data_IF_165536030856
#
_entry.id   IF_165536030856
#
_cell.length_a   1.000
_cell.length_b   1.000
_cell.length_c   1.000
_cell.angle_alpha   90.00
_cell.angle_beta   90.00
_cell.angle_gamma   90.00
#
_symmetry.space_group_name_H-M   'P 1'
#
loop_
_entity.id
_entity.type
_entity.pdbx_description
1 polymer ?
#
# COMPACT_ATOMS: atom_id res chain seq x y z
N UNK A 1 -45.75 -55.00 23.02
CA UNK A 1 -44.93 -53.97 23.20
C UNK A 1 -43.47 -54.07 22.40
N UNK A 2 -43.48 -53.24 21.67
CA UNK A 2 -42.55 -52.62 20.99
C UNK A 2 -42.05 -53.81 19.07
N UNK A 3 -42.01 -53.39 18.74
CA UNK A 3 -41.29 -52.95 17.78
C UNK A 3 -41.41 -52.05 16.98
N UNK A 4 -40.35 -50.75 16.81
CA UNK A 4 -40.70 -49.43 16.22
C UNK A 4 -40.33 -49.84 14.42
N UNK A 5 -41.12 -48.94 13.63
CA UNK A 5 -40.74 -48.68 12.41
C UNK A 5 -39.19 -47.75 12.08
N UNK A 6 -38.47 -48.47 11.52
CA UNK A 6 -37.61 -47.38 10.70
C UNK A 6 -36.57 -47.76 9.85
N UNK A 7 -37.04 -48.24 9.05
CA UNK A 7 -36.66 -48.50 7.42
C UNK A 7 -35.99 -47.07 7.20
N UNK A 8 -34.78 -47.03 7.81
CA UNK A 8 -33.87 -45.80 7.22
C UNK A 8 -33.58 -46.06 5.62
N UNK A 9 -34.15 -45.39 4.74
CA UNK A 9 -33.61 -45.27 3.75
C UNK A 9 -32.21 -44.65 3.75
N UNK A 10 -31.22 -45.29 3.11
CA UNK A 10 -29.59 -44.85 2.97
C UNK A 10 -29.60 -43.58 1.84
N UNK A 11 -29.28 -42.10 2.82
CA UNK A 11 -29.12 -41.08 2.44
C UNK A 11 -28.03 -41.26 0.81
N UNK A 12 -28.31 -40.58 -0.60
CA UNK A 12 -27.22 -40.96 -1.45
C UNK A 12 -25.75 -40.53 -1.64
N UNK A 13 -24.73 -41.04 -1.88
CA UNK A 13 -23.66 -40.70 -1.57
C UNK A 13 -23.56 -39.09 -2.58
N UNK A 14 -22.84 -37.96 -1.76
CA UNK A 14 -22.48 -36.61 -1.98
C UNK A 14 -21.17 -37.27 -3.33
N UNK A 15 -21.99 -36.81 -4.97
CA UNK A 15 -20.70 -36.83 -5.56
C UNK A 15 -19.85 -35.64 -5.69
N UNK A 16 -18.38 -35.79 -5.51
CA UNK A 16 -17.70 -34.42 -6.21
C UNK A 16 -17.54 -34.42 -7.41
N UNK A 17 -18.71 -33.34 -8.02
CA UNK A 17 -18.71 -32.71 -9.33
C UNK A 17 -17.35 -31.87 -9.52
N UNK A 18 -15.91 -31.84 -9.51
CA UNK A 18 -15.03 -30.93 -9.56
C UNK A 18 -15.62 -30.15 -10.90
N UNK A 19 -15.82 -28.52 -10.66
CA UNK A 19 -16.20 -27.90 -12.02
C UNK A 19 -15.03 -27.80 -12.88
N UNK A 20 -15.73 -28.22 -14.30
CA UNK A 20 -14.57 -27.96 -15.49
C UNK A 20 -14.73 -26.38 -15.52
N UNK A 21 -13.76 -26.12 -15.34
CA UNK A 21 -13.46 -24.44 -15.93
C UNK A 21 -13.11 -24.44 -17.15
N UNK A 22 -13.82 -24.32 -17.58
CA UNK A 22 -13.70 -23.85 -19.35
C UNK A 22 -13.10 -22.07 -19.19
N UNK A 23 -12.11 -22.66 -19.32
CA UNK A 23 -11.33 -20.76 -19.45
C UNK A 23 -11.23 -20.61 -21.08
N UNK A 24 -12.70 -19.78 -21.78
CA UNK A 24 -12.80 -19.17 -22.95
C UNK A 24 -12.28 -18.29 -22.59
N UNK A 25 -11.65 -17.30 -22.30
CA UNK A 25 -10.73 -16.01 -22.66
C UNK A 25 -10.39 -15.62 -24.08
N UNK A 26 -11.38 -14.39 -24.28
CA UNK A 26 -11.05 -14.35 -25.67
C UNK A 26 -9.45 -13.38 -25.77
N UNK A 27 -8.99 -13.41 -27.02
CA UNK A 27 -8.03 -13.08 -27.17
C UNK A 27 -7.61 -11.41 -26.96
N UNK A 28 -7.24 -10.57 -26.64
CA UNK A 28 -7.35 -8.96 -26.55
C UNK A 28 -7.12 -8.23 -28.28
N UNK A 29 -5.90 -9.08 -28.38
CA UNK A 29 -5.68 -9.05 -30.04
C UNK A 29 -5.58 -9.74 -31.29
N UNK A 30 -5.82 -9.58 -32.26
CA UNK A 30 -5.86 -10.48 -33.21
C UNK A 30 -4.60 -10.95 -33.41
N UNK A 31 -3.61 -10.32 -33.54
CA UNK A 31 -2.11 -10.72 -33.66
C UNK A 31 -1.00 -11.28 -32.22
N UNK A 32 -0.37 -12.17 -32.31
CA UNK A 32 0.43 -11.73 -31.14
C UNK A 32 1.12 -10.95 -31.42
N UNK A 33 1.12 -10.07 -30.08
CA UNK A 33 2.58 -8.74 -30.02
C UNK A 33 3.96 -9.87 -29.38
N UNK A 34 4.64 -9.74 -29.52
CA UNK A 34 5.94 -9.56 -29.39
C UNK A 34 6.29 -8.83 -27.74
N UNK A 35 6.24 -9.36 -26.71
CA UNK A 35 6.23 -8.44 -25.46
C UNK A 35 8.27 -8.77 -25.46
N UNK A 36 9.19 -7.47 -26.04
CA UNK A 36 10.56 -7.01 -25.12
C UNK A 36 10.69 -7.24 -23.84
N UNK A 37 10.70 -8.53 -23.16
CA UNK A 37 10.69 -8.57 -21.85
C UNK A 37 12.24 -9.27 -21.37
N UNK A 38 12.95 -8.25 -21.03
CA UNK A 38 14.19 -9.25 -19.99
C UNK A 38 13.75 -10.89 -19.31
N UNK A 39 14.12 -11.42 -19.73
CA UNK A 39 13.69 -12.72 -18.58
C UNK A 39 14.16 -12.60 -17.26
N UNK A 40 12.71 -12.59 -16.65
CA UNK A 40 12.97 -12.67 -14.97
C UNK A 40 13.28 -14.08 -14.81
N UNK A 41 13.73 -13.97 -13.88
CA UNK A 41 14.29 -15.58 -13.01
C UNK A 41 12.66 -16.19 -12.38
N UNK A 42 12.94 -17.38 -11.86
CA UNK A 42 11.82 -17.95 -11.68
C UNK A 42 11.42 -17.42 -10.05
N UNK A 43 12.84 -17.19 -9.22
CA UNK A 43 12.90 -16.55 -8.28
C UNK A 43 12.24 -15.55 -7.96
N UNK A 44 12.62 -14.74 -8.92
CA UNK A 44 11.64 -12.93 -9.03
C UNK A 44 10.52 -13.00 -9.28
N UNK A 45 9.95 -14.14 -10.16
CA UNK A 45 8.65 -14.36 -10.47
C UNK A 45 7.64 -14.92 -9.27
N UNK A 46 8.29 -15.61 -8.16
CA UNK A 46 8.06 -16.34 -7.25
C UNK A 46 7.58 -14.94 -5.90
N UNK A 47 8.74 -14.08 -5.85
CA UNK A 47 8.04 -13.12 -4.98
C UNK A 47 7.70 -12.32 -5.90
N UNK A 48 7.51 -11.75 -7.08
CA UNK A 48 6.18 -10.65 -7.21
C UNK A 48 4.97 -10.84 -7.44
N UNK A 49 4.32 -12.59 -6.84
CA UNK A 49 3.52 -13.10 -6.79
C UNK A 49 2.67 -13.16 -5.33
N UNK A 50 3.48 -12.75 -4.40
CA UNK A 50 3.61 -13.04 -3.17
C UNK A 50 3.41 -11.74 -2.57
N UNK A 51 4.14 -10.94 -2.93
CA UNK A 51 4.36 -9.25 -2.34
C UNK A 51 3.37 -8.54 -2.85
N UNK A 52 2.96 -7.51 -1.99
CA UNK A 52 2.80 -6.25 -2.42
C UNK A 52 3.72 -5.86 -3.65
N UNK A 53 3.58 -5.25 -4.39
CA UNK A 53 4.24 -4.19 -5.36
C UNK A 53 5.44 -3.30 -4.43
N UNK A 54 5.34 -2.85 -3.63
CA UNK A 54 5.94 -2.18 -2.67
C UNK A 54 6.88 -3.14 -2.00
N UNK A 55 6.63 -4.14 -1.74
CA UNK A 55 7.61 -5.05 -1.15
C UNK A 55 8.58 -5.72 -1.67
N UNK A 56 8.03 -5.95 -3.19
CA UNK A 56 9.08 -6.46 -3.66
C UNK A 56 10.18 -5.48 -4.13
N UNK A 57 9.65 -4.28 -4.63
CA UNK A 57 10.51 -2.82 -5.02
C UNK A 57 11.58 -2.93 -3.70
N UNK A 58 10.70 -3.02 -2.19
CA UNK A 58 11.74 -2.66 -1.35
C UNK A 58 13.07 -3.41 -1.33
N UNK A 59 12.65 -5.06 -1.40
CA UNK A 59 13.47 -5.89 -1.49
C UNK A 59 14.74 -6.14 -2.14
N UNK A 60 14.55 -5.66 -3.55
CA UNK A 60 15.23 -5.13 -4.68
C UNK A 60 15.73 -3.91 -3.72
N UNK A 61 15.17 -2.79 -3.67
CA UNK A 61 15.91 -1.57 -3.11
C UNK A 61 17.04 -1.39 -1.85
N UNK A 62 16.55 -2.95 -1.34
CA UNK A 62 17.39 -2.63 -0.07
C UNK A 62 18.99 -3.47 -0.19
N UNK A 63 19.78 -2.84 -1.19
CA UNK A 63 21.10 -3.11 -1.15
C UNK A 63 21.82 -4.38 -1.91
N UNK A 64 21.07 -5.43 -2.44
CA UNK A 64 22.11 -6.47 -2.92
C UNK A 64 22.31 -5.85 -4.43
N UNK A 65 21.31 -4.68 -5.00
CA UNK A 65 21.60 -5.19 -6.76
C UNK A 65 21.88 -4.26 -7.75
N UNK A 66 21.84 -3.11 -7.08
CA UNK A 66 21.94 -1.86 -7.62
C UNK A 66 23.63 -1.36 -7.74
N UNK A 67 23.89 -1.45 -8.75
CA UNK A 67 25.43 -1.21 -9.55
C UNK A 67 25.49 0.18 -8.70
N UNK A 68 27.26 0.51 -8.58
CA UNK A 68 27.89 1.60 -7.85
C UNK A 68 27.60 3.00 -8.39
N UNK A 69 27.35 2.58 -9.69
CA UNK A 69 27.00 3.74 -10.99
C UNK A 69 25.95 3.76 -10.88
N UNK A 70 24.54 3.49 -10.44
CA UNK A 70 23.24 3.29 -10.15
C UNK A 70 22.87 4.77 -9.31
N UNK A 71 23.59 3.87 -8.13
CA UNK A 71 23.39 4.95 -6.57
C UNK A 71 23.51 5.98 -6.96
N UNK A 72 24.89 6.13 -7.34
CA UNK A 72 25.27 7.66 -7.68
C UNK A 72 24.47 8.61 -8.77
N UNK A 73 23.79 7.77 -9.59
CA UNK A 73 22.61 8.20 -10.39
C UNK A 73 21.47 8.69 -9.86
N UNK A 74 20.75 8.10 -9.11
CA UNK A 74 19.74 8.01 -8.18
C UNK A 74 19.86 9.03 -7.19
N UNK A 75 21.37 9.03 -6.77
CA UNK A 75 21.59 10.13 -5.34
C UNK A 75 21.73 11.81 -6.39
N UNK A 76 22.68 12.00 -7.53
CA UNK A 76 22.09 12.74 -8.14
C UNK A 76 20.63 13.87 -8.73
N UNK A 77 19.74 12.27 -9.17
CA UNK A 77 18.50 12.76 -9.22
C UNK A 77 17.52 13.03 -8.23
N UNK A 78 17.83 12.52 -7.04
CA UNK A 78 17.15 12.98 -6.08
C UNK A 78 17.47 14.40 -5.32
N UNK A 79 18.87 14.82 -5.34
CA UNK A 79 19.16 16.47 -5.05
C UNK A 79 18.58 17.06 -6.04
N UNK A 80 18.62 17.02 -7.41
CA UNK A 80 17.66 18.06 -8.21
C UNK A 80 16.34 17.91 -8.40
N UNK A 81 15.75 16.76 -8.05
CA UNK A 81 14.49 17.14 -7.69
C UNK A 81 13.97 17.88 -6.37
N UNK A 82 15.12 17.81 -5.45
CA UNK A 82 14.57 18.67 -4.33
C UNK A 82 14.81 20.24 -4.14
N UNK A 83 15.66 20.30 -5.22
CA UNK A 83 15.63 21.82 -5.54
C UNK A 83 14.09 22.25 -6.74
N UNK A 84 13.54 21.07 -7.41
CA UNK A 84 12.97 21.24 -8.70
C UNK A 84 11.86 21.68 -7.53
N UNK A 85 11.00 23.55 -8.17
CA UNK A 85 9.49 23.33 -7.31
C UNK A 85 8.28 22.50 -8.12
N UNK A 86 8.61 22.54 -9.40
CA UNK A 86 7.79 21.18 -10.09
C UNK A 86 7.44 20.35 -9.35
N UNK A 87 8.60 19.79 -8.93
CA UNK A 87 8.31 18.35 -8.47
C UNK A 87 7.12 18.39 -6.59
N UNK A 88 6.00 17.86 -7.21
CA UNK A 88 5.74 17.87 -5.82
C UNK A 88 6.02 16.85 -4.53
N UNK A 89 6.13 17.23 -3.48
CA UNK A 89 6.42 16.53 -2.37
C UNK A 89 5.25 16.41 -1.67
N UNK A 90 4.60 15.73 -0.99
CA UNK A 90 3.71 15.23 0.04
C UNK A 90 4.66 16.13 1.13
N UNK A 91 3.83 17.16 1.63
CA UNK A 91 3.84 17.55 2.73
C UNK A 91 3.31 17.43 3.72
N UNK A 92 3.37 16.25 4.81
CA UNK A 92 2.92 16.18 6.37
C UNK A 92 2.39 17.21 6.48
N UNK A 93 1.11 17.33 6.87
CA UNK A 93 0.05 18.50 7.42
C UNK A 93 0.25 18.70 8.86
N UNK A 94 1.12 18.08 9.42
CA UNK A 94 1.23 17.98 11.19
C UNK A 94 2.98 18.19 10.85
N UNK A 95 3.80 18.97 11.80
CA UNK A 95 5.19 19.67 11.48
C UNK A 95 5.68 18.17 12.68
N UNK A 96 6.70 17.72 11.91
CA UNK A 96 7.76 16.61 12.76
C UNK A 96 7.98 17.37 14.30
N UNK A 97 8.25 16.82 15.36
CA UNK A 97 8.47 16.59 16.64
C UNK A 97 9.75 18.14 16.93
N UNK A 98 10.69 17.42 16.04
CA UNK A 98 12.05 18.27 16.07
C UNK A 98 12.01 19.86 15.42
N UNK A 99 10.72 19.71 14.62
CA UNK A 99 10.63 21.07 13.47
C UNK A 99 9.06 21.80 14.91
N UNK A 100 8.92 21.19 15.50
CA UNK A 100 7.79 21.83 16.39
C UNK A 100 8.14 22.60 17.95
N UNK A 101 9.49 21.81 18.05
CA UNK A 101 10.17 22.28 19.33
C UNK A 101 11.36 23.79 19.10
N UNK A 102 11.74 24.02 17.55
CA UNK A 102 12.48 25.06 16.78
C UNK A 102 11.47 26.19 16.87
N UNK A 103 10.04 26.04 16.69
CA UNK A 103 9.06 26.73 16.10
C UNK A 103 9.08 27.58 17.44
N UNK A 104 9.10 26.88 19.15
CA UNK A 104 9.18 27.41 19.90
C UNK A 104 7.64 27.66 20.27
N UNK A 105 6.48 26.70 20.13
CA UNK A 105 5.07 26.58 20.04
C UNK A 105 4.94 25.99 21.38
N UNK A 106 5.91 25.31 21.88
CA UNK A 106 5.69 24.69 23.56
C UNK A 106 5.97 26.21 24.57
N UNK A 107 5.66 27.39 24.00
CA UNK A 107 5.52 28.18 25.55
C UNK A 107 4.58 28.78 25.66
N UNK A 108 3.35 28.52 24.68
CA UNK A 108 1.84 28.98 25.16
C UNK A 108 0.90 27.52 26.09
N UNK A 109 1.35 27.77 26.85
CA UNK A 109 1.10 26.98 28.50
C UNK A 109 -0.07 28.61 28.72
N UNK A 110 -0.96 29.26 28.34
CA UNK A 110 -2.14 30.10 28.94
C UNK A 110 -2.74 30.61 28.67
N UNK A 111 -3.50 30.14 28.03
CA UNK A 111 -4.90 31.15 26.87
C UNK A 111 -6.24 30.34 27.04
N UNK A 112 -6.12 30.75 27.91
CA UNK A 112 -7.93 29.98 28.46
C UNK A 112 -8.40 31.37 27.82
N UNK A 113 -9.71 31.55 26.90
CA UNK A 113 -10.48 33.02 26.62
C UNK A 113 -11.49 32.98 27.80
N UNK A 114 -11.35 34.24 28.22
CA UNK A 114 -12.01 35.78 29.07
C UNK A 114 -12.61 36.18 28.53
N UNK A 115 -13.51 36.48 27.34
CA UNK A 115 -14.45 37.40 27.46
C UNK A 115 -15.04 38.06 28.71
N UNK A 116 -14.55 39.25 29.02
CA UNK A 116 -14.60 39.92 30.35
C UNK A 116 -15.63 41.16 28.94
N UNK A 117 -16.87 40.65 29.29
CA UNK A 117 -18.22 41.91 28.89
C UNK A 117 -17.92 43.07 29.98
N UNK A 118 -17.42 44.22 29.88
CA UNK A 118 -17.43 45.03 30.49
C UNK A 118 -18.68 45.53 30.76
N UNK A 119 -19.49 45.50 31.51
CA UNK A 119 -20.91 46.26 31.90
C UNK A 119 -20.72 48.08 32.17
N UNK A 120 -21.72 48.42 31.76
CA UNK A 120 -21.93 50.20 31.97
C UNK A 120 -21.76 50.33 33.41
N UNK A 121 -21.03 51.29 33.99
CA UNK A 121 -21.67 52.03 35.27
C UNK A 121 -22.12 53.22 34.99
N UNK A 122 -23.40 53.62 35.45
CA UNK A 122 -24.66 54.72 35.07
C UNK A 122 -24.51 54.49 37.15
N UNK A 123 -24.79 56.20 37.20
CA UNK A 123 -25.39 56.84 38.33
C UNK A 123 -23.52 57.47 39.25
#
# INVERSE_FOLDING_TARGET
MASSSSDQTPISPIKFTRPELTISAAAINNEPIELDGTSISPDELRLARRGSKADALAALEAEKGLSRAERERRAKLILERKSNPAVLVDIPQAPAPDELEQAGAAQDEDGAGTGTLKKAGKA
#
